data_IF_089449237212
#
_entry.id   IF_089449237212
#
_cell.length_a   1.000
_cell.length_b   1.000
_cell.length_c   1.000
_cell.angle_alpha   90.00
_cell.angle_beta   90.00
_cell.angle_gamma   90.00
#
_symmetry.space_group_name_H-M   'P 1'
#
loop_
_entity.id
_entity.type
_entity.pdbx_description
1 polymer ?
#
# COMPACT_ATOMS: atom_id res chain seq x y z
N UNK A 1 55.17 -4.84 -10.07
CA UNK A 1 55.30 -3.96 -8.86
C UNK A 1 54.63 -2.47 -9.25
N UNK A 2 53.64 -2.32 -8.38
CA UNK A 2 52.86 -0.67 -9.34
C UNK A 2 52.61 0.29 -7.72
N UNK A 3 52.99 1.67 -8.14
CA UNK A 3 53.13 2.33 -7.27
C UNK A 3 53.28 3.84 -8.62
N UNK A 4 51.76 4.58 -8.47
CA UNK A 4 51.41 5.46 -7.54
C UNK A 4 51.80 6.98 -7.91
N UNK A 5 50.60 7.33 -8.04
CA UNK A 5 50.08 8.93 -7.25
C UNK A 5 50.28 9.84 -8.41
N UNK A 6 48.96 10.67 -8.97
CA UNK A 6 48.73 12.07 -8.35
C UNK A 6 49.45 13.15 -9.49
N UNK A 7 48.16 14.11 -10.07
CA UNK A 7 48.17 15.40 -9.73
C UNK A 7 46.37 15.91 -10.54
N UNK A 8 45.64 16.29 -9.32
CA UNK A 8 44.74 17.77 -10.07
C UNK A 8 45.70 18.81 -10.42
N UNK A 9 45.11 20.35 -10.70
CA UNK A 9 44.07 20.77 -10.93
C UNK A 9 43.93 22.29 -12.24
N UNK A 10 43.18 22.48 -11.84
CA UNK A 10 42.90 24.07 -12.36
C UNK A 10 41.80 24.50 -13.97
N UNK A 11 40.77 25.52 -13.71
CA UNK A 11 40.49 26.43 -13.02
C UNK A 11 38.92 27.02 -14.11
N UNK A 12 38.00 28.35 -13.34
CA UNK A 12 37.45 29.31 -13.54
C UNK A 12 37.07 29.37 -15.27
N UNK A 13 35.48 29.43 -15.44
CA UNK A 13 35.25 31.36 -15.59
C UNK A 13 33.94 31.66 -16.00
N UNK A 14 33.06 32.41 -15.54
CA UNK A 14 31.60 32.82 -15.65
C UNK A 14 31.13 33.20 -17.06
N UNK A 15 30.37 33.21 -17.11
CA UNK A 15 29.11 34.56 -18.00
C UNK A 15 27.82 34.20 -17.21
N UNK A 16 26.52 34.80 -17.27
CA UNK A 16 26.32 36.20 -17.31
C UNK A 16 24.84 36.07 -16.69
N UNK A 17 25.21 37.64 -16.84
CA UNK A 17 23.48 38.03 -16.08
C UNK A 17 22.61 38.55 -16.70
N UNK A 18 21.21 38.68 -16.32
CA UNK A 18 20.05 39.79 -16.31
C UNK A 18 19.05 38.66 -16.71
N UNK A 19 18.45 39.28 -15.67
CA UNK A 19 17.41 39.97 -14.86
C UNK A 19 16.03 40.65 -15.82
N UNK A 20 14.82 40.60 -15.07
CA UNK A 20 13.43 40.99 -15.62
C UNK A 20 12.90 40.60 -16.28
N UNK A 21 11.31 39.87 -15.51
CA UNK A 21 10.02 40.25 -15.86
C UNK A 21 9.59 39.32 -14.80
N UNK A 22 8.62 39.32 -14.14
CA UNK A 22 7.45 40.52 -13.53
C UNK A 22 6.79 39.95 -14.54
N UNK A 23 5.43 39.07 -14.06
CA UNK A 23 4.45 39.34 -12.95
C UNK A 23 3.34 37.89 -12.96
N UNK A 24 2.63 37.74 -12.08
CA UNK A 24 1.69 36.83 -11.34
C UNK A 24 0.24 36.63 -12.24
N UNK A 25 -0.22 35.15 -12.27
CA UNK A 25 -1.67 35.54 -11.65
C UNK A 25 -1.83 34.30 -12.10
N UNK A 26 -2.36 33.56 -10.67
CA UNK A 26 -4.11 32.59 -11.13
C UNK A 26 -3.19 31.00 -10.82
N UNK A 27 -3.14 30.40 -9.67
CA UNK A 27 -4.48 29.36 -9.67
C UNK A 27 -4.57 28.10 -9.83
N UNK A 28 -4.60 27.44 -8.72
CA UNK A 28 -5.02 25.53 -8.90
C UNK A 28 -4.16 24.45 -8.64
N UNK A 29 -4.06 24.16 -7.13
CA UNK A 29 -3.54 22.67 -7.02
C UNK A 29 -4.55 21.62 -7.83
N UNK A 30 -3.82 20.71 -7.82
CA UNK A 30 -3.93 19.26 -8.23
C UNK A 30 -2.76 18.54 -7.89
N UNK A 31 -2.18 17.64 -6.57
CA UNK A 31 -3.10 16.25 -6.64
C UNK A 31 -2.82 15.39 -7.93
N UNK A 32 -2.18 14.38 -7.59
CA UNK A 32 -1.92 13.03 -8.63
C UNK A 32 -0.62 12.42 -8.42
N UNK A 33 -0.58 11.46 -8.60
CA UNK A 33 0.80 10.45 -8.80
C UNK A 33 2.05 10.89 -8.67
N UNK A 34 2.64 10.20 -7.71
CA UNK A 34 4.15 9.54 -7.79
C UNK A 34 4.50 8.99 -6.55
N UNK A 35 4.12 7.91 -5.89
CA UNK A 35 4.51 6.76 -5.71
C UNK A 35 4.26 5.40 -6.42
N UNK A 36 5.13 5.33 -7.09
CA UNK A 36 5.46 4.26 -8.13
C UNK A 36 5.40 2.64 -7.65
N UNK A 37 4.28 2.02 -8.29
CA UNK A 37 4.24 0.42 -7.75
C UNK A 37 6.19 -0.19 -7.97
N UNK A 38 5.84 -1.33 -6.99
CA UNK A 38 7.30 -2.07 -7.05
C UNK A 38 7.41 -2.95 -8.59
N UNK A 39 8.91 -3.29 -8.70
CA UNK A 39 9.34 -3.45 -9.64
C UNK A 39 9.26 -4.50 -10.60
N UNK A 40 8.59 -5.32 -10.55
CA UNK A 40 7.98 -6.58 -11.47
C UNK A 40 6.94 -6.55 -12.09
N UNK A 41 5.75 -5.14 -12.34
CA UNK A 41 4.88 -5.38 -13.24
C UNK A 41 4.87 -4.99 -14.53
N UNK A 42 5.90 -4.37 -14.84
CA UNK A 42 6.27 -3.31 -16.61
C UNK A 42 6.61 -4.46 -17.48
N UNK A 43 7.11 -5.90 -17.57
CA UNK A 43 6.90 -6.94 -18.59
C UNK A 43 5.59 -7.06 -19.16
N UNK A 44 4.70 -7.03 -18.39
CA UNK A 44 3.31 -7.65 -18.59
C UNK A 44 2.72 -6.26 -19.37
N UNK A 45 3.14 -4.93 -18.80
CA UNK A 45 2.27 -4.11 -19.34
C UNK A 45 2.35 -3.29 -20.78
N UNK A 46 3.21 -4.04 -21.76
CA UNK A 46 3.70 -3.59 -22.21
C UNK A 46 4.20 -4.54 -24.06
N UNK A 47 3.74 -5.48 -23.63
CA UNK A 47 3.60 -6.87 -24.50
C UNK A 47 2.39 -7.39 -25.12
N UNK A 48 1.40 -6.47 -25.31
CA UNK A 48 -0.62 -6.75 -25.98
C UNK A 48 -0.70 -5.91 -26.36
N UNK A 49 -0.70 -6.71 -27.81
CA UNK A 49 -0.96 -5.55 -29.34
C UNK A 49 -2.47 -5.30 -29.31
N UNK A 50 -3.04 -4.44 -29.53
CA UNK A 50 -4.32 -4.43 -29.96
C UNK A 50 -5.19 -4.28 -28.62
N UNK A 51 -5.83 -3.28 -28.40
CA UNK A 51 -7.28 -3.20 -28.80
C UNK A 51 -7.59 -1.40 -28.38
N UNK A 52 -7.01 -0.77 -29.29
CA UNK A 52 -7.05 0.39 -29.54
C UNK A 52 -8.87 0.65 -30.34
N UNK A 53 -9.43 -0.09 -30.18
CA UNK A 53 -10.94 -0.11 -31.06
C UNK A 53 -12.16 -0.09 -29.98
N UNK A 54 -12.73 0.76 -29.43
CA UNK A 54 -13.91 0.92 -29.31
C UNK A 54 -13.80 0.19 -27.74
N UNK A 55 -14.01 0.81 -26.37
CA UNK A 55 -14.51 1.09 -24.91
C UNK A 55 -15.78 1.70 -25.24
N UNK A 56 -17.23 1.50 -24.59
CA UNK A 56 -18.12 2.48 -24.47
C UNK A 56 -17.77 3.54 -23.34
N UNK A 57 -18.13 5.02 -23.83
CA UNK A 57 -17.56 6.31 -23.04
C UNK A 57 -18.05 5.84 -21.75
N UNK A 58 -16.92 5.66 -20.44
CA UNK A 58 -17.45 5.36 -19.42
C UNK A 58 -18.18 6.16 -18.24
N UNK A 59 -19.85 5.51 -18.67
CA UNK A 59 -20.94 5.76 -17.85
C UNK A 59 -20.31 6.56 -16.33
N UNK A 60 -19.69 7.79 -16.23
CA UNK A 60 -19.55 7.94 -14.62
C UNK A 60 -20.71 7.38 -13.70
N UNK A 61 -20.92 6.29 -13.22
CA UNK A 61 -21.41 6.44 -12.27
C UNK A 61 -20.74 7.05 -11.16
N UNK A 62 -21.21 7.95 -11.09
CA UNK A 62 -21.18 8.87 -9.62
C UNK A 62 -21.02 7.82 -8.78
N UNK A 63 -20.34 6.95 -7.87
CA UNK A 63 -20.15 6.71 -7.05
C UNK A 63 -19.54 7.96 -5.52
N UNK A 64 -21.08 8.63 -5.28
CA UNK A 64 -20.33 10.47 -4.99
C UNK A 64 -20.63 9.80 -3.26
N UNK A 65 -20.63 8.76 -3.00
CA UNK A 65 -20.00 8.29 -1.68
C UNK A 65 -18.56 7.98 -1.42
N UNK A 66 -18.24 8.08 -0.45
CA UNK A 66 -17.10 7.68 0.56
C UNK A 66 -16.54 5.94 0.17
N UNK A 67 -15.54 5.62 -0.36
CA UNK A 67 -15.04 4.55 -0.48
C UNK A 67 -14.84 3.68 0.96
N UNK A 68 -14.64 2.20 0.39
CA UNK A 68 -14.60 1.22 1.88
C UNK A 68 -13.38 2.02 2.74
N UNK A 69 -12.44 2.10 2.44
CA UNK A 69 -10.94 2.30 3.11
C UNK A 69 -12.05 3.80 3.85
N UNK A 70 -12.33 5.06 3.13
CA UNK A 70 -12.51 6.09 3.98
C UNK A 70 -13.50 5.74 5.30
N UNK A 71 -14.75 4.87 4.51
CA UNK A 71 -15.78 4.44 5.68
C UNK A 71 -14.71 3.78 6.75
N UNK A 72 -14.06 3.00 6.21
CA UNK A 72 -13.11 1.87 7.66
C UNK A 72 -12.40 2.72 8.49
N UNK A 73 -11.71 3.61 7.86
CA UNK A 73 -10.68 4.70 8.54
C UNK A 73 -11.60 5.86 9.52
N UNK A 74 -12.97 6.36 8.63
CA UNK A 74 -13.56 7.14 9.84
C UNK A 74 -14.31 6.24 10.85
N UNK A 75 -13.94 4.84 11.51
CA UNK A 75 -14.37 3.96 12.49
C UNK A 75 -13.36 3.65 12.98
N UNK A 76 -11.94 4.65 12.91
CA UNK A 76 -11.04 4.85 13.76
C UNK A 76 -10.33 2.97 14.00
N UNK A 77 -10.02 2.42 13.33
CA UNK A 77 -9.98 0.66 13.41
C UNK A 77 -8.95 0.56 14.46
N UNK A 78 -8.55 -0.29 15.49
CA UNK A 78 -7.32 -0.37 16.08
C UNK A 78 -6.42 -1.04 15.06
N UNK A 79 -4.97 -0.71 15.73
CA UNK A 79 -3.94 -1.25 15.27
C UNK A 79 -3.64 -2.40 15.95
N UNK A 80 -2.85 -3.10 15.22
CA UNK A 80 -2.18 -4.71 16.19
C UNK A 80 -0.93 -4.78 15.84
N UNK A 81 -0.12 -4.45 16.87
CA UNK A 81 1.73 -4.44 16.86
C UNK A 81 2.15 -5.78 16.66
N UNK A 82 0.90 -6.83 17.06
CA UNK A 82 1.73 -8.16 17.42
C UNK A 82 2.32 -8.69 18.81
N UNK A 83 1.82 -7.87 19.64
CA UNK A 83 1.33 -8.14 20.97
C UNK A 83 0.96 -10.24 21.38
N UNK A 84 2.07 -9.97 22.59
CA UNK A 84 1.77 -11.57 22.42
C UNK A 84 0.64 -12.53 23.71
N UNK A 85 0.25 -11.51 24.33
CA UNK A 85 -1.10 -11.69 24.70
C UNK A 85 -2.83 -12.29 24.48
N UNK A 86 -2.98 -13.11 24.16
CA UNK A 86 -4.13 -14.04 23.30
C UNK A 86 -5.37 -12.87 23.29
N UNK A 87 -5.65 -12.21 24.62
CA UNK A 87 -6.77 -11.11 24.53
C UNK A 87 -6.75 -10.29 23.88
N UNK A 88 -5.42 -10.02 23.90
CA UNK A 88 -5.33 -8.40 23.08
C UNK A 88 -5.22 -8.74 21.19
N UNK A 89 -4.99 -9.97 20.98
CA UNK A 89 -5.18 -10.49 19.69
C UNK A 89 -6.97 -10.45 19.50
N UNK A 90 -7.39 -11.11 19.82
CA UNK A 90 -8.88 -11.85 20.20
C UNK A 90 -9.98 -10.25 20.10
N UNK A 91 -9.07 -9.23 20.83
CA UNK A 91 -9.93 -8.28 21.37
C UNK A 91 -9.86 -7.21 19.98
N UNK A 92 -8.50 -7.12 19.41
CA UNK A 92 -8.49 -6.47 17.96
C UNK A 92 -9.15 -7.13 17.03
N UNK A 93 -9.21 -8.43 16.78
CA UNK A 93 -9.86 -8.91 15.74
C UNK A 93 -11.62 -8.95 15.82
N UNK A 94 -12.12 -9.47 16.86
CA UNK A 94 -13.10 -8.99 16.88
C UNK A 94 -13.89 -7.38 17.09
N UNK A 95 -12.54 -6.42 16.75
CA UNK A 95 -13.03 -4.99 16.81
C UNK A 95 -13.38 -4.59 15.45
N UNK A 96 -12.27 -5.19 14.73
CA UNK A 96 -12.00 -5.30 13.52
C UNK A 96 -13.43 -5.87 12.68
N UNK A 97 -13.89 -7.17 13.08
CA UNK A 97 -14.93 -7.46 12.84
C UNK A 97 -16.18 -7.05 13.04
N UNK A 98 -16.20 -6.19 13.92
CA UNK A 98 -17.74 -5.18 13.77
C UNK A 98 -17.97 -4.54 13.06
N UNK A 99 -16.32 -3.58 13.08
CA UNK A 99 -16.37 -2.44 12.15
C UNK A 99 -16.93 -2.59 10.47
N UNK A 100 -16.32 -3.82 9.93
CA UNK A 100 -16.76 -4.70 8.54
C UNK A 100 -18.20 -4.49 8.52
N UNK A 101 -19.02 -5.40 9.98
CA UNK A 101 -20.28 -5.14 9.67
C UNK A 101 -20.99 -3.71 10.35
N UNK A 102 -20.47 -2.81 10.72
CA UNK A 102 -20.98 -1.31 10.38
C UNK A 102 -20.70 -0.43 9.45
N UNK A 103 -19.65 -0.91 8.41
CA UNK A 103 -19.65 -0.43 7.38
C UNK A 103 -20.05 -1.23 6.06
N UNK A 104 -20.51 -2.25 6.40
CA UNK A 104 -20.89 -3.67 5.28
C UNK A 104 -19.89 -4.00 4.01
N UNK A 105 -18.87 -3.94 5.05
CA UNK A 105 -17.45 -4.32 3.96
C UNK A 105 -18.02 -5.98 2.93
N UNK A 106 -17.48 -5.39 1.65
CA UNK A 106 -17.58 -6.84 1.06
C UNK A 106 -16.36 -7.87 1.93
N UNK A 107 -16.83 -9.00 1.16
CA UNK A 107 -15.54 -10.40 1.44
C UNK A 107 -14.12 -9.83 0.91
N UNK A 108 -14.27 -9.91 -0.32
CA UNK A 108 -13.34 -9.70 -1.21
C UNK A 108 -12.42 -8.00 -0.49
N UNK A 109 -12.74 -7.13 0.61
CA UNK A 109 -11.98 -6.14 0.78
C UNK A 109 -11.43 -6.38 2.77
N UNK A 110 -12.12 -7.33 2.82
CA UNK A 110 -11.93 -7.40 4.58
C UNK A 110 -10.34 -8.09 4.67
N UNK A 111 -9.63 -8.52 4.27
CA UNK A 111 -8.17 -9.04 4.32
C UNK A 111 -7.04 -7.66 4.18
N UNK A 112 -7.55 -7.16 2.89
CA UNK A 112 -6.84 -5.91 2.63
C UNK A 112 -7.24 -4.67 3.93
N UNK A 113 -8.24 -4.33 4.00
CA UNK A 113 -8.80 -3.63 4.95
C UNK A 113 -8.30 -4.06 6.41
N UNK A 114 -8.09 -5.15 6.69
CA UNK A 114 -7.53 -5.69 8.06
C UNK A 114 -5.68 -5.92 8.12
N UNK A 115 -5.09 -6.16 7.14
CA UNK A 115 -3.85 -6.18 7.01
C UNK A 115 -3.32 -4.85 7.22
N UNK A 116 -3.95 -3.52 6.57
CA UNK A 116 -3.89 -2.36 6.59
C UNK A 116 -3.47 -2.33 7.58
N UNK A 117 -3.88 -2.77 9.16
CA UNK A 117 -4.27 -2.33 10.22
C UNK A 117 -2.83 -2.95 11.02
N UNK A 118 -2.42 -3.65 10.49
CA UNK A 118 -0.98 -5.02 11.10
C UNK A 118 0.04 -3.73 11.31
N UNK A 119 1.12 -4.05 12.29
CA UNK A 119 2.13 -3.20 12.16
C UNK A 119 3.52 -3.73 13.07
N UNK A 120 4.53 -3.74 13.13
CA UNK A 120 5.99 -3.89 13.79
C UNK A 120 6.02 -5.56 13.49
N UNK A 121 6.04 -5.86 14.37
CA UNK A 121 6.12 -7.29 14.70
C UNK A 121 4.47 -7.70 13.70
N UNK A 122 3.93 -7.90 13.72
CA UNK A 122 2.60 -8.30 12.97
C UNK A 122 2.59 -8.23 11.29
N UNK A 123 3.24 -7.16 10.78
CA UNK A 123 3.39 -7.51 9.45
C UNK A 123 4.90 -7.92 8.84
N UNK A 124 5.32 -7.50 9.46
CA UNK A 124 6.65 -8.80 9.32
C UNK A 124 6.33 -10.33 9.20
N UNK A 125 5.56 -10.88 10.38
CA UNK A 125 5.30 -12.31 10.69
C UNK A 125 3.83 -12.18 9.41
N UNK A 126 3.09 -11.88 9.18
CA UNK A 126 1.87 -11.73 8.23
C UNK A 126 2.84 -11.70 6.44
N UNK A 127 3.13 -11.04 6.54
CA UNK A 127 4.38 -11.09 5.59
C UNK A 127 5.57 -12.44 5.13
N UNK A 128 5.58 -12.46 6.32
CA UNK A 128 6.67 -13.98 5.97
C UNK A 128 5.62 -15.12 5.82
N UNK A 129 4.26 -15.16 6.66
CA UNK A 129 3.59 -16.04 6.25
C UNK A 129 3.08 -16.31 5.44
N UNK A 130 2.61 -15.47 4.33
CA UNK A 130 2.37 -15.33 2.95
C UNK A 130 3.27 -15.84 1.96
N UNK A 131 4.26 -15.26 2.06
CA UNK A 131 5.83 -15.80 1.25
C UNK A 131 6.14 -17.13 1.11
N UNK A 132 5.92 -17.88 2.20
CA UNK A 132 5.87 -19.23 3.03
C UNK A 132 5.00 -19.63 2.37
N UNK A 133 3.78 -19.76 2.31
CA UNK A 133 2.04 -20.44 1.86
C UNK A 133 2.16 -20.17 0.52
N UNK A 134 2.39 -19.02 0.31
CA UNK A 134 1.74 -18.71 -1.43
C UNK A 134 2.76 -18.52 -2.55
N UNK A 135 3.32 -19.41 -3.19
CA UNK A 135 4.37 -19.55 -3.50
C UNK A 135 4.40 -17.97 -5.01
N UNK A 136 5.14 -16.87 -4.89
CA UNK A 136 4.98 -15.32 -5.71
C UNK A 136 4.18 -14.55 -5.05
N UNK A 137 3.19 -14.68 -3.55
CA UNK A 137 2.57 -13.90 -3.01
C UNK A 137 1.10 -13.40 -3.71
N UNK A 138 0.84 -14.21 -4.59
CA UNK A 138 -0.70 -13.74 -5.30
C UNK A 138 -2.18 -14.29 -5.24
N UNK A 139 -1.76 -14.93 -4.55
CA UNK A 139 -3.03 -15.80 -3.80
C UNK A 139 -4.38 -14.52 -2.84
N UNK A 140 -4.98 -14.40 -3.33
CA UNK A 140 -6.34 -14.02 -1.96
C UNK A 140 -6.45 -14.91 -1.26
N UNK A 141 -5.64 -14.27 0.13
CA UNK A 141 -6.54 -14.98 1.27
C UNK A 141 -8.24 -14.60 1.34
N UNK A 142 -8.87 -15.91 1.86
CA UNK A 142 -10.17 -15.42 1.74
C UNK A 142 -10.20 -14.94 3.87
N UNK A 143 -11.49 -14.30 3.88
CA UNK A 143 -11.27 -13.61 5.67
C UNK A 143 -11.43 -15.19 5.92
N UNK A 144 -12.06 -15.63 5.97
CA UNK A 144 -12.38 -17.08 7.07
C UNK A 144 -10.73 -17.64 7.21
N UNK A 145 -10.20 -18.06 6.35
CA UNK A 145 -8.37 -18.44 6.05
C UNK A 145 -7.78 -16.93 6.84
N UNK A 146 -7.52 -15.71 6.54
CA UNK A 146 -6.90 -15.14 7.46
C UNK A 146 -7.52 -15.12 9.44
N UNK A 147 -8.17 -15.29 9.16
CA UNK A 147 -9.03 -15.48 10.99
C UNK A 147 -8.45 -17.03 10.92
N UNK A 148 -7.86 -17.77 10.92
CA UNK A 148 -8.05 -18.77 10.85
C UNK A 148 -6.07 -18.93 11.01
N UNK A 149 -5.52 -18.39 9.97
CA UNK A 149 -4.28 -18.32 10.01
C UNK A 149 -3.62 -16.99 11.49
N UNK A 150 -4.15 -16.05 11.61
CA UNK A 150 -4.02 -15.38 12.59
C UNK A 150 -4.20 -15.62 14.14
N UNK A 151 -4.86 -16.37 14.34
CA UNK A 151 -5.59 -16.83 15.65
C UNK A 151 -4.31 -18.15 15.65
N UNK A 152 -3.44 -18.68 15.04
CA UNK A 152 -2.80 -19.57 14.59
C UNK A 152 -1.41 -19.27 14.90
N UNK A 153 -1.20 -17.98 14.71
CA UNK A 153 0.13 -17.25 14.60
C UNK A 153 0.02 -16.13 16.12
N UNK A 154 -1.08 -15.55 16.53
CA UNK A 154 -0.94 -14.26 17.74
C UNK A 154 -2.30 -15.37 18.80
N UNK A 155 -2.99 -16.20 18.92
CA UNK A 155 -3.32 -16.93 19.90
C UNK A 155 -3.25 -18.26 19.93
N UNK A 156 -2.22 -18.22 20.84
CA UNK A 156 -1.90 -19.59 21.07
C UNK A 156 -3.01 -20.31 21.73
N UNK A 157 -3.12 -22.16 21.31
CA UNK A 157 -4.15 -22.86 21.58
C UNK A 157 -3.89 -23.31 22.74
N UNK A 158 -3.85 -22.51 24.32
CA UNK A 158 -3.44 -22.83 25.28
C UNK A 158 -4.83 -23.79 25.85
N UNK A 159 -3.86 -24.82 25.82
CA UNK A 159 -4.43 -25.68 27.22
C UNK A 159 -3.02 -25.64 28.16
#
# INVERSE_FOLDING_TARGET
MVWSRFDSPLVDSKKGSLHRSMQKAAGKKSSGWERFPPPLVLKLYYSRPQLMAQAPVPQAHDHDGPSIMEKFKRMAPPSFKGESDPLLAESWMREIEMIFRAIRCAEDDKVTLATYMLQERADVRWSSLLRTRFEDGAVEVAWDEFVRLFRAKFVPEHI
#
